data_IF_421813709749
#
_entry.id   IF_421813709749
#
_cell.length_a   1.000
_cell.length_b   1.000
_cell.length_c   1.000
_cell.angle_alpha   90.00
_cell.angle_beta   90.00
_cell.angle_gamma   90.00
#
_symmetry.space_group_name_H-M   'P 1'
#
loop_
_entity.id
_entity.type
_entity.pdbx_description
1 polymer ?
#
# COMPACT_ATOMS: atom_id res chain seq x y z
N UNK A 1 55.98 -12.06 73.99
CA UNK A 1 55.57 -12.83 75.56
C UNK A 1 56.16 -13.28 75.48
N UNK A 2 57.16 -13.25 76.74
CA UNK A 2 58.36 -14.24 77.45
C UNK A 2 57.85 -14.68 78.39
N UNK A 3 58.77 -16.63 78.50
CA UNK A 3 58.89 -17.04 79.84
C UNK A 3 60.81 -17.40 79.73
N UNK A 4 61.52 -16.26 80.72
CA UNK A 4 62.63 -16.62 81.35
C UNK A 4 62.52 -17.62 82.31
N UNK A 5 63.13 -18.71 82.20
CA UNK A 5 63.40 -19.77 83.45
C UNK A 5 65.34 -19.90 83.30
N UNK A 6 66.20 -19.30 84.42
CA UNK A 6 66.36 -18.58 85.50
C UNK A 6 65.62 -19.72 86.17
N UNK A 7 66.94 -20.65 86.72
CA UNK A 7 67.31 -20.92 87.90
C UNK A 7 68.95 -21.34 88.02
N UNK A 8 69.55 -20.26 88.54
CA UNK A 8 70.68 -20.31 89.21
C UNK A 8 70.10 -20.37 90.71
N UNK A 9 70.89 -20.94 91.82
CA UNK A 9 70.46 -21.62 93.44
C UNK A 9 70.00 -22.37 93.33
N UNK A 10 70.90 -23.86 93.25
CA UNK A 10 70.72 -24.98 94.97
C UNK A 10 72.01 -25.64 93.90
N UNK A 11 73.02 -26.21 94.90
CA UNK A 11 73.29 -26.35 95.91
C UNK A 11 75.01 -26.31 95.67
N UNK A 12 76.20 -25.85 96.19
CA UNK A 12 76.41 -25.51 97.37
C UNK A 12 75.73 -26.02 98.46
N UNK A 13 76.19 -26.94 98.35
CA UNK A 13 75.98 -27.95 99.60
C UNK A 13 76.80 -29.62 98.86
N UNK A 14 77.81 -29.78 98.45
CA UNK A 14 79.05 -31.10 98.29
C UNK A 14 79.96 -30.83 98.21
N UNK A 15 80.33 -29.32 98.89
CA UNK A 15 82.24 -29.45 99.27
C UNK A 15 82.35 -29.22 100.52
N UNK A 16 81.72 -30.21 101.31
CA UNK A 16 82.26 -30.05 102.91
C UNK A 16 82.00 -31.80 103.67
N UNK A 17 81.41 -32.77 102.79
CA UNK A 17 81.69 -34.16 103.39
C UNK A 17 82.26 -35.01 102.47
N UNK A 18 83.73 -34.89 102.05
CA UNK A 18 84.88 -36.06 101.82
C UNK A 18 86.34 -35.92 102.03
N UNK A 19 86.22 -34.83 102.77
CA UNK A 19 87.63 -34.51 103.81
C UNK A 19 87.24 -35.47 104.94
N UNK A 20 88.38 -35.84 105.68
CA UNK A 20 87.83 -36.67 106.95
C UNK A 20 87.69 -38.25 106.87
N UNK A 21 88.64 -39.09 105.89
CA UNK A 21 88.55 -40.29 105.88
C UNK A 21 90.01 -40.99 105.93
N UNK A 22 90.88 -40.50 104.86
CA UNK A 22 92.04 -41.38 104.38
C UNK A 22 93.31 -40.72 104.94
N UNK A 23 93.46 -39.98 105.57
CA UNK A 23 94.60 -39.47 106.39
C UNK A 23 94.64 -39.92 107.52
N UNK A 24 94.09 -41.17 107.60
CA UNK A 24 94.56 -42.07 108.95
C UNK A 24 94.31 -43.48 108.80
N UNK A 25 95.59 -44.00 107.68
CA UNK A 25 96.33 -45.07 107.96
C UNK A 25 97.89 -44.58 107.97
N UNK A 26 98.51 -43.42 107.96
CA UNK A 26 100.00 -43.30 109.17
C UNK A 26 99.91 -43.92 110.08
N UNK A 27 100.69 -44.68 110.48
CA UNK A 27 101.23 -45.15 112.15
C UNK A 27 100.43 -46.63 112.21
N UNK A 28 101.31 -47.46 111.20
CA UNK A 28 101.65 -49.03 112.07
C UNK A 28 102.33 -49.89 111.08
N UNK A 29 103.07 -50.03 111.03
CA UNK A 29 103.95 -50.88 110.00
C UNK A 29 105.36 -50.42 109.88
N UNK A 30 106.20 -49.15 110.53
CA UNK A 30 107.22 -49.07 109.91
C UNK A 30 107.98 -48.80 111.34
N UNK A 31 107.81 -49.56 112.49
CA UNK A 31 107.96 -49.62 114.13
C UNK A 31 108.11 -51.34 114.97
N UNK A 32 108.12 -52.15 113.95
CA UNK A 32 108.70 -53.45 114.26
C UNK A 32 109.94 -53.88 113.86
N UNK A 33 110.66 -52.33 113.52
CA UNK A 33 112.49 -52.69 113.71
C UNK A 33 112.06 -52.46 115.15
N UNK A 34 113.35 -53.72 115.54
CA UNK A 34 113.60 -52.97 117.86
C UNK A 34 112.91 -52.89 118.87
N UNK A 35 112.21 -54.52 118.46
CA UNK A 35 112.56 -55.33 120.13
C UNK A 35 112.18 -56.98 119.89
N UNK A 36 113.14 -57.76 120.92
CA UNK A 36 113.73 -59.12 120.47
C UNK A 36 114.75 -59.19 119.66
N UNK A 37 116.00 -58.66 120.01
CA UNK A 37 117.29 -59.29 120.06
C UNK A 37 117.57 -59.24 121.65
N UNK A 38 117.96 -60.52 122.70
CA UNK A 38 118.37 -59.94 123.74
C UNK A 38 117.21 -60.70 124.79
N UNK A 39 116.24 -61.49 124.66
CA UNK A 39 117.03 -62.41 126.16
C UNK A 39 116.37 -64.43 125.92
N UNK A 40 117.55 -64.88 125.84
CA UNK A 40 117.58 -66.46 126.48
C UNK A 40 118.07 -67.30 125.52
N UNK A 41 119.50 -66.96 125.68
CA UNK A 41 120.51 -68.68 125.86
C UNK A 41 119.93 -69.81 126.37
N UNK A 42 119.26 -70.67 125.22
CA UNK A 42 119.22 -72.16 125.76
C UNK A 42 118.53 -72.90 124.32
N UNK A 43 120.00 -73.66 124.25
CA UNK A 43 119.83 -75.17 123.37
C UNK A 43 119.82 -75.00 122.01
N UNK A 44 120.55 -75.26 121.32
CA UNK A 44 120.69 -76.00 119.66
C UNK A 44 119.81 -76.16 118.63
N UNK A 45 119.56 -76.07 117.74
CA UNK A 45 121.38 -75.84 116.64
C UNK A 45 121.22 -75.79 115.36
N UNK A 46 121.53 -75.66 114.16
CA UNK A 46 122.21 -75.66 112.65
C UNK A 46 121.17 -74.60 112.12
N UNK A 47 121.04 -73.87 111.65
CA UNK A 47 121.92 -73.14 110.37
C UNK A 47 121.46 -73.39 109.07
N UNK A 48 121.02 -72.71 108.05
CA UNK A 48 121.18 -72.14 106.81
C UNK A 48 120.98 -70.93 106.19
N UNK A 49 121.79 -70.06 105.47
CA UNK A 49 121.09 -68.71 104.99
C UNK A 49 120.04 -68.82 103.93
N UNK A 50 119.93 -67.44 104.34
CA UNK A 50 118.92 -66.45 102.80
C UNK A 50 119.70 -66.39 101.90
N UNK A 51 118.84 -66.62 100.63
CA UNK A 51 119.29 -65.18 99.33
C UNK A 51 118.20 -64.45 99.01
N UNK A 52 119.15 -63.28 99.41
CA UNK A 52 118.16 -61.99 99.52
C UNK A 52 117.75 -61.18 98.19
N UNK A 53 117.36 -62.43 97.09
CA UNK A 53 116.89 -61.80 95.70
C UNK A 53 115.08 -62.14 95.47
N UNK A 54 114.72 -62.63 95.86
CA UNK A 54 113.19 -63.18 96.15
C UNK A 54 112.30 -61.68 96.64
N UNK A 55 113.10 -60.62 97.47
CA UNK A 55 112.50 -59.54 98.23
C UNK A 55 111.99 -58.40 96.97
N UNK A 56 113.32 -57.91 95.85
CA UNK A 56 113.47 -57.30 94.91
C UNK A 56 112.33 -57.69 93.81
N UNK A 57 111.99 -58.71 93.49
CA UNK A 57 110.92 -59.02 92.63
C UNK A 57 109.61 -58.61 92.83
N UNK A 58 109.21 -58.77 94.33
CA UNK A 58 107.92 -58.60 95.01
C UNK A 58 107.48 -57.25 95.08
N UNK A 59 108.38 -56.49 95.10
CA UNK A 59 108.01 -54.86 95.20
C UNK A 59 107.97 -54.25 94.05
N UNK A 60 108.74 -55.07 92.74
CA UNK A 60 108.39 -54.25 91.54
C UNK A 60 107.11 -54.26 90.29
N UNK A 61 106.32 -55.79 91.02
CA UNK A 61 104.97 -55.82 91.00
C UNK A 61 103.87 -55.00 91.05
N UNK A 62 103.69 -55.13 92.46
CA UNK A 62 102.73 -54.26 93.16
C UNK A 62 103.14 -52.83 92.29
N UNK A 63 104.27 -52.67 92.10
CA UNK A 63 103.94 -51.07 91.75
C UNK A 63 103.36 -50.72 90.18
N UNK A 64 103.89 -51.63 89.66
CA UNK A 64 103.02 -51.77 88.07
C UNK A 64 102.05 -52.05 87.88
N UNK A 65 101.28 -53.08 89.27
CA UNK A 65 99.45 -53.20 88.84
C UNK A 65 98.95 -52.25 89.14
N UNK A 66 99.27 -51.13 90.44
CA UNK A 66 98.66 -49.61 90.56
C UNK A 66 98.72 -48.76 89.73
N UNK A 67 99.89 -48.67 88.68
CA UNK A 67 99.76 -47.80 87.56
C UNK A 67 98.92 -47.72 86.76
N UNK A 68 98.87 -49.18 86.34
CA UNK A 68 97.31 -49.97 85.12
C UNK A 68 96.44 -49.27 85.67
N UNK A 69 95.80 -49.75 87.17
CA UNK A 69 94.19 -49.53 87.76
C UNK A 69 93.76 -47.84 87.61
N UNK A 70 94.92 -47.08 88.28
CA UNK A 70 94.85 -46.17 87.74
C UNK A 70 94.31 -44.58 86.55
N UNK A 71 95.12 -45.60 85.46
CA UNK A 71 94.90 -45.21 84.04
C UNK A 71 93.44 -45.88 83.69
N UNK A 72 92.88 -47.03 84.62
CA UNK A 72 91.65 -47.43 83.56
C UNK A 72 90.50 -46.72 84.26
N UNK A 73 90.83 -46.07 85.32
CA UNK A 73 89.59 -45.37 85.68
C UNK A 73 89.54 -43.54 85.79
N UNK A 74 90.66 -43.04 84.73
CA UNK A 74 90.60 -41.83 84.53
C UNK A 74 90.04 -42.39 82.96
N UNK A 75 90.43 -43.71 81.88
CA UNK A 75 89.25 -43.70 80.72
C UNK A 75 87.74 -43.43 81.05
N UNK A 76 87.50 -44.34 81.88
CA UNK A 76 86.35 -44.29 82.22
C UNK A 76 85.60 -43.14 82.58
N UNK A 77 85.80 -42.03 83.34
CA UNK A 77 85.12 -40.58 83.24
C UNK A 77 85.30 -40.16 81.84
N UNK A 78 86.36 -40.58 81.27
CA UNK A 78 86.01 -39.14 80.12
C UNK A 78 84.88 -39.96 78.90
N UNK A 79 84.72 -41.35 79.41
CA UNK A 79 84.15 -42.22 78.24
C UNK A 79 82.66 -41.80 78.54
N UNK A 80 82.61 -41.74 80.24
CA UNK A 80 80.79 -40.93 80.56
C UNK A 80 80.81 -39.53 80.32
N UNK A 81 81.37 -39.12 79.90
CA UNK A 81 81.73 -37.45 79.46
C UNK A 81 80.97 -37.18 77.98
N UNK A 82 81.89 -37.91 77.34
CA UNK A 82 81.57 -38.01 75.78
C UNK A 82 80.34 -38.61 75.39
N UNK A 83 79.64 -40.10 76.00
CA UNK A 83 78.21 -40.43 76.26
C UNK A 83 77.14 -39.58 76.59
N UNK A 84 77.71 -38.47 77.35
CA UNK A 84 76.17 -38.08 78.08
C UNK A 84 76.15 -36.78 76.83
N UNK A 85 77.57 -36.01 76.21
CA UNK A 85 77.05 -35.04 75.31
C UNK A 85 76.66 -35.28 74.40
N UNK A 86 77.15 -36.63 73.46
CA UNK A 86 76.26 -37.24 72.35
C UNK A 86 74.64 -37.26 72.63
N UNK A 87 74.61 -37.91 73.55
CA UNK A 87 72.97 -37.79 73.97
C UNK A 87 72.40 -36.91 73.69
N UNK A 88 72.55 -35.47 74.40
CA UNK A 88 72.16 -34.15 74.56
C UNK A 88 72.28 -33.23 73.17
N UNK A 89 73.06 -33.93 72.38
CA UNK A 89 73.22 -33.31 70.77
C UNK A 89 72.40 -34.35 70.23
N UNK A 90 72.04 -35.59 70.16
CA UNK A 90 70.93 -36.13 69.83
C UNK A 90 69.74 -35.80 70.34
N UNK A 91 69.30 -35.18 71.29
CA UNK A 91 67.96 -34.49 71.67
C UNK A 91 67.91 -33.53 71.14
N UNK A 92 68.72 -32.54 71.09
CA UNK A 92 68.63 -30.86 70.31
C UNK A 92 68.51 -31.31 69.04
N UNK A 93 69.19 -32.11 68.23
CA UNK A 93 68.56 -32.65 66.78
C UNK A 93 67.24 -33.39 66.38
N UNK A 94 66.76 -34.22 67.51
CA UNK A 94 65.34 -34.77 67.16
C UNK A 94 64.37 -33.31 67.64
N UNK A 95 64.63 -32.21 68.41
CA UNK A 95 63.53 -31.21 68.63
C UNK A 95 63.92 -30.16 67.43
N UNK A 96 64.94 -29.76 66.66
CA UNK A 96 65.07 -29.26 65.60
C UNK A 96 64.29 -29.79 63.96
N UNK A 97 64.94 -31.37 64.30
CA UNK A 97 63.88 -32.26 63.08
C UNK A 97 62.28 -31.98 63.29
N UNK A 98 61.74 -32.42 64.86
CA UNK A 98 60.58 -32.13 64.80
C UNK A 98 59.87 -30.58 64.51
N UNK A 99 60.69 -29.52 65.01
CA UNK A 99 60.02 -27.63 64.48
C UNK A 99 60.25 -27.74 63.09
N UNK A 100 61.06 -28.62 62.51
CA UNK A 100 61.09 -28.37 61.04
C UNK A 100 59.82 -29.29 60.25
N UNK A 101 59.70 -30.24 60.78
CA UNK A 101 58.13 -30.58 59.93
C UNK A 101 57.34 -30.36 60.71
N UNK A 102 56.82 -29.68 61.55
CA UNK A 102 55.51 -29.10 62.18
C UNK A 102 55.82 -28.21 61.46
N UNK A 103 57.10 -27.63 60.88
CA UNK A 103 56.52 -26.02 60.01
C UNK A 103 56.49 -26.24 58.82
N UNK A 104 56.78 -27.29 57.96
CA UNK A 104 56.84 -28.02 56.88
C UNK A 104 54.94 -28.58 56.35
N UNK A 105 54.68 -29.04 57.44
CA UNK A 105 53.45 -29.79 57.26
C UNK A 105 52.07 -28.51 57.74
N UNK A 106 52.87 -27.40 57.93
CA UNK A 106 51.74 -25.99 58.20
C UNK A 106 51.88 -25.52 56.78
N UNK A 107 52.95 -25.02 55.93
CA UNK A 107 53.33 -24.71 54.76
C UNK A 107 52.51 -25.42 53.55
N UNK A 108 52.65 -26.76 54.00
CA UNK A 108 52.00 -27.52 52.98
C UNK A 108 50.48 -27.56 53.14
N UNK A 109 49.76 -27.50 54.63
CA UNK A 109 48.51 -27.02 54.42
C UNK A 109 48.01 -26.26 54.36
N UNK A 110 48.55 -25.51 54.27
CA UNK A 110 48.12 -23.95 54.01
C UNK A 110 48.24 -23.62 51.84
N UNK A 111 49.47 -24.69 51.89
CA UNK A 111 49.12 -24.44 50.11
C UNK A 111 47.99 -25.47 49.59
N UNK A 112 47.80 -26.25 50.13
CA UNK A 112 46.56 -27.38 50.16
C UNK A 112 45.51 -26.42 49.97
N UNK A 113 45.50 -25.92 50.91
CA UNK A 113 44.24 -24.88 51.56
C UNK A 113 43.75 -24.08 50.44
N UNK A 114 45.53 -23.29 49.83
CA UNK A 114 45.22 -22.35 48.62
C UNK A 114 44.77 -22.99 47.46
N UNK A 115 44.99 -24.47 47.05
CA UNK A 115 45.03 -25.24 45.72
C UNK A 115 43.43 -25.15 46.07
N UNK A 116 42.66 -25.99 46.71
CA UNK A 116 41.22 -26.65 46.85
C UNK A 116 40.71 -25.24 46.68
N UNK A 117 40.65 -23.52 46.93
CA UNK A 117 39.82 -22.20 46.77
C UNK A 117 40.46 -21.90 45.78
N UNK A 118 41.08 -21.90 44.82
CA UNK A 118 42.28 -21.58 43.77
C UNK A 118 40.71 -22.61 42.99
N UNK A 119 41.19 -23.77 43.42
CA UNK A 119 40.45 -25.33 42.26
C UNK A 119 38.58 -24.60 42.51
N UNK A 120 37.83 -24.63 43.38
CA UNK A 120 37.32 -24.19 43.96
C UNK A 120 36.35 -22.67 42.88
N UNK A 121 37.38 -21.48 42.97
CA UNK A 121 37.63 -20.38 42.14
C UNK A 121 37.52 -21.07 40.74
N UNK A 122 38.30 -21.45 40.25
CA UNK A 122 38.38 -21.84 38.96
C UNK A 122 36.86 -22.40 38.24
N UNK A 123 36.35 -23.21 38.83
CA UNK A 123 35.37 -24.16 39.35
C UNK A 123 34.26 -23.06 38.97
N UNK A 124 33.71 -22.08 40.09
CA UNK A 124 32.80 -21.15 39.53
C UNK A 124 33.05 -20.15 38.35
N UNK A 125 34.57 -19.87 38.14
CA UNK A 125 34.83 -19.04 36.64
C UNK A 125 34.21 -19.82 35.22
N UNK A 126 34.78 -21.03 35.63
CA UNK A 126 34.22 -22.24 34.33
C UNK A 126 32.49 -22.04 34.31
N UNK A 127 31.94 -22.34 35.20
CA UNK A 127 30.29 -22.13 35.94
C UNK A 127 29.91 -20.55 35.14
N UNK A 128 30.25 -19.92 35.33
CA UNK A 128 29.76 -18.77 35.40
C UNK A 128 30.18 -18.40 33.63
N UNK A 129 31.16 -18.87 33.30
CA UNK A 129 31.46 -18.65 31.59
C UNK A 129 30.41 -19.42 30.91
N UNK A 130 30.46 -20.64 31.20
CA UNK A 130 29.29 -21.77 30.86
C UNK A 130 28.04 -21.04 30.34
N UNK A 131 27.60 -20.34 32.32
CA UNK A 131 26.13 -19.71 32.24
C UNK A 131 26.06 -18.56 30.74
N UNK A 132 27.19 -18.06 30.96
CA UNK A 132 27.33 -16.77 29.97
C UNK A 132 27.36 -17.14 28.65
N UNK A 133 27.70 -17.93 28.20
CA UNK A 133 27.93 -18.67 26.95
C UNK A 133 26.21 -19.30 26.25
N UNK A 134 25.69 -19.95 26.99
CA UNK A 134 24.20 -20.40 26.99
C UNK A 134 23.39 -19.04 27.28
N UNK A 135 23.50 -17.70 28.37
CA UNK A 135 22.99 -16.99 27.88
C UNK A 135 23.04 -15.92 26.38
N UNK A 136 23.87 -15.96 25.90
CA UNK A 136 24.78 -15.73 24.78
C UNK A 136 23.73 -16.21 23.84
N UNK A 137 23.88 -17.61 22.96
CA UNK A 137 23.47 -18.47 22.70
C UNK A 137 21.73 -18.38 22.30
N UNK A 138 20.93 -18.31 23.32
CA UNK A 138 19.80 -18.00 24.24
C UNK A 138 18.85 -16.76 23.32
N UNK A 139 20.20 -15.58 24.09
CA UNK A 139 19.65 -14.49 23.52
C UNK A 139 20.02 -13.91 21.69
N UNK A 140 20.92 -14.80 20.96
CA UNK A 140 21.16 -14.53 19.67
C UNK A 140 19.86 -15.72 18.99
N UNK A 141 19.01 -16.79 19.56
CA UNK A 141 18.32 -17.41 18.90
C UNK A 141 16.44 -16.80 18.93
N UNK A 142 16.86 -15.61 20.32
CA UNK A 142 15.30 -14.84 20.05
C UNK A 142 16.13 -13.80 19.23
N UNK A 143 16.98 -13.24 19.05
CA UNK A 143 17.01 -12.16 17.61
C UNK A 143 16.74 -12.64 16.71
N UNK A 144 17.27 -13.49 16.27
CA UNK A 144 17.40 -14.22 14.91
C UNK A 144 15.87 -14.58 14.75
N UNK A 145 14.82 -14.99 16.04
CA UNK A 145 13.69 -15.41 16.01
C UNK A 145 12.85 -14.01 15.43
N UNK A 146 13.25 -12.67 16.39
CA UNK A 146 12.39 -11.56 15.81
C UNK A 146 12.82 -11.48 14.91
N UNK A 147 14.12 -11.29 14.76
CA UNK A 147 14.64 -10.53 13.36
C UNK A 147 13.42 -11.63 12.34
N UNK A 148 13.62 -12.40 11.99
CA UNK A 148 12.41 -13.59 11.07
C UNK A 148 10.96 -12.87 10.63
N UNK A 149 10.21 -13.06 12.21
CA UNK A 149 8.90 -12.33 12.57
C UNK A 149 9.15 -10.84 11.52
N UNK A 150 9.69 -10.06 12.19
CA UNK A 150 9.88 -8.31 11.71
C UNK A 150 9.93 -8.65 10.04
N UNK A 151 11.04 -9.46 9.43
CA UNK A 151 11.14 -9.54 7.89
C UNK A 151 9.29 -10.26 7.84
N UNK A 152 8.96 -11.00 8.04
CA UNK A 152 7.97 -11.82 7.93
C UNK A 152 6.89 -10.92 8.08
N UNK A 153 6.52 -9.82 8.79
CA UNK A 153 5.49 -8.85 9.36
C UNK A 153 5.83 -7.57 8.05
N UNK A 154 6.62 -7.44 7.71
CA UNK A 154 7.28 -6.62 6.65
C UNK A 154 7.26 -6.87 5.11
N UNK A 155 6.93 -8.19 4.63
CA UNK A 155 6.73 -8.96 3.58
C UNK A 155 5.35 -9.09 3.60
N UNK A 156 4.55 -9.26 4.62
CA UNK A 156 2.72 -9.41 4.61
C UNK A 156 2.63 -7.91 4.37
N UNK A 157 2.68 -7.09 5.49
CA UNK A 157 2.68 -5.84 4.80
C UNK A 157 2.94 -4.81 3.28
N UNK A 158 3.76 -5.21 2.85
CA UNK A 158 4.17 -5.06 1.94
C UNK A 158 3.63 -5.69 0.38
N UNK A 159 3.14 -6.78 0.94
CA UNK A 159 2.49 -7.39 -0.35
C UNK A 159 0.76 -6.75 0.06
N UNK A 160 0.50 -6.77 1.11
CA UNK A 160 -1.28 -6.33 1.53
C UNK A 160 -0.89 -4.79 0.47
N UNK A 161 -0.20 -4.06 0.74
CA UNK A 161 -0.35 -2.70 0.17
C UNK A 161 -0.10 -3.32 -1.33
N UNK A 162 0.74 -3.67 -1.68
CA UNK A 162 0.79 -4.03 -3.46
C UNK A 162 -0.57 -4.45 -3.99
N UNK A 163 -1.33 -5.42 -3.19
CA UNK A 163 -2.65 -6.00 -3.98
C UNK A 163 -3.75 -4.80 -3.48
N UNK A 164 -3.53 -3.86 -2.36
CA UNK A 164 -4.64 -3.44 -2.65
C UNK A 164 -4.01 -2.05 -3.79
N UNK A 165 -2.91 -1.72 -3.66
CA UNK A 165 -2.41 -0.52 -5.16
C UNK A 165 -3.38 -1.49 -6.34
N UNK A 166 -3.23 -3.14 -6.75
CA UNK A 166 -3.66 -3.91 -7.60
C UNK A 166 -5.15 -3.49 -7.77
N UNK A 167 -5.44 -3.83 -6.16
CA UNK A 167 -7.45 -3.57 -6.57
C UNK A 167 -7.42 -2.04 -6.82
N UNK A 168 -7.15 -1.33 -6.22
CA UNK A 168 -7.35 0.52 -6.61
C UNK A 168 -7.43 0.71 -8.19
N UNK A 169 -6.39 0.50 -8.69
CA UNK A 169 -5.90 0.32 -10.07
C UNK A 169 -7.24 -0.03 -10.92
N UNK A 170 -6.98 -1.50 -10.98
CA UNK A 170 -8.66 -2.31 -11.46
C UNK A 170 -9.76 -1.32 -11.41
N UNK A 171 -10.33 -1.09 -10.27
CA UNK A 171 -11.18 -0.37 -9.80
C UNK A 171 -11.19 1.21 -11.02
N UNK A 172 -10.25 2.17 -10.73
CA UNK A 172 -10.37 3.22 -11.73
C UNK A 172 -10.13 2.82 -13.09
N UNK A 173 -9.96 1.46 -13.54
CA UNK A 173 -9.60 1.40 -14.61
C UNK A 173 -11.17 0.59 -15.44
N UNK A 174 -11.57 -0.03 -14.30
CA UNK A 174 -13.55 -0.37 -14.49
C UNK A 174 -13.99 1.01 -14.41
N UNK A 175 -13.62 2.04 -13.56
CA UNK A 175 -14.80 2.77 -13.62
C UNK A 175 -14.23 3.84 -14.72
N UNK A 176 -13.58 4.18 -15.35
CA UNK A 176 -12.94 4.96 -16.66
C UNK A 176 -13.68 4.31 -17.39
N UNK A 177 -13.43 3.43 -18.28
CA UNK A 177 -14.45 2.59 -18.83
C UNK A 177 -15.92 2.51 -19.28
N UNK A 178 -16.39 2.35 -18.10
CA UNK A 178 -17.79 2.56 -17.96
C UNK A 178 -18.23 4.06 -18.15
N UNK A 179 -17.27 5.09 -17.37
CA UNK A 179 -17.57 6.50 -17.69
C UNK A 179 -17.67 6.67 -19.29
N UNK A 180 -16.30 6.26 -20.20
CA UNK A 180 -16.09 6.58 -21.40
C UNK A 180 -17.32 5.80 -22.05
N UNK A 181 -17.65 4.99 -21.66
CA UNK A 181 -19.32 4.27 -22.15
C UNK A 181 -20.12 5.00 -21.93
N UNK A 182 -20.28 5.38 -21.07
CA UNK A 182 -21.40 6.72 -20.43
C UNK A 182 -21.41 7.64 -21.13
N UNK A 183 -20.44 8.11 -21.87
CA UNK A 183 -20.55 9.44 -22.27
C UNK A 183 -20.47 9.27 -23.64
N UNK A 184 -20.23 8.22 -24.13
CA UNK A 184 -20.26 8.05 -25.62
C UNK A 184 -21.84 7.67 -25.84
N UNK A 185 -22.44 7.27 -25.02
CA UNK A 185 -24.19 6.93 -25.16
C UNK A 185 -25.07 8.05 -24.85
N UNK A 186 -24.23 9.30 -24.47
CA UNK A 186 -25.20 10.44 -23.63
C UNK A 186 -24.83 11.49 -25.13
N UNK A 187 -23.48 11.82 -25.77
CA UNK A 187 -22.97 11.73 -26.54
C UNK A 187 -24.12 11.44 -28.32
N UNK A 188 -24.32 10.13 -28.32
CA UNK A 188 -24.83 9.72 -29.60
C UNK A 188 -26.53 9.76 -29.32
N UNK A 189 -26.79 10.13 -28.28
CA UNK A 189 -28.40 10.84 -27.74
C UNK A 189 -28.72 11.67 -28.08
N UNK A 190 -27.58 12.52 -28.25
CA UNK A 190 -27.42 14.24 -27.93
C UNK A 190 -27.70 14.60 -29.39
N UNK A 191 -26.61 13.87 -30.05
CA UNK A 191 -26.80 14.01 -31.67
C UNK A 191 -27.97 13.43 -32.74
N UNK A 192 -28.36 12.29 -31.84
CA UNK A 192 -29.78 11.83 -32.40
C UNK A 192 -31.11 13.19 -32.37
N UNK A 193 -31.32 13.48 -31.06
CA UNK A 193 -32.21 14.75 -30.93
C UNK A 193 -31.90 15.48 -31.49
N UNK A 194 -31.03 16.17 -32.08
CA UNK A 194 -30.22 17.14 -32.42
C UNK A 194 -30.83 17.44 -34.14
N UNK A 195 -29.99 15.88 -34.70
CA UNK A 195 -30.51 15.41 -36.27
C UNK A 195 -32.41 15.24 -36.52
N UNK A 196 -32.89 15.12 -35.37
CA UNK A 196 -34.21 15.44 -35.30
C UNK A 196 -34.84 16.37 -35.60
N UNK A 197 -34.48 17.32 -34.59
CA UNK A 197 -35.44 18.65 -34.37
C UNK A 197 -34.71 19.54 -35.92
N UNK A 198 -33.19 18.88 -36.18
CA UNK A 198 -33.07 19.84 -37.52
C UNK A 198 -33.66 19.47 -38.56
N UNK A 199 -33.93 18.40 -39.10
CA UNK A 199 -34.55 17.90 -39.69
C UNK A 199 -36.09 18.09 -40.02
N UNK A 200 -36.49 18.45 -38.54
CA UNK A 200 -38.07 19.19 -38.63
C UNK A 200 -37.87 20.36 -38.85
N UNK A 201 -37.16 21.24 -38.11
CA UNK A 201 -36.94 23.02 -38.81
C UNK A 201 -36.82 22.93 -40.13
N UNK A 202 -35.82 21.95 -40.72
CA UNK A 202 -35.68 22.23 -42.34
C UNK A 202 -36.91 21.75 -43.05
N UNK A 203 -37.81 20.96 -42.62
CA UNK A 203 -39.27 20.14 -43.38
C UNK A 203 -40.24 21.24 -43.35
N UNK A 204 -40.29 22.08 -41.82
CA UNK A 204 -41.39 22.94 -41.55
C UNK A 204 -40.75 24.28 -42.60
N UNK A 205 -39.76 24.77 -42.75
CA UNK A 205 -39.26 25.70 -43.67
C UNK A 205 -39.32 25.60 -45.21
N UNK A 206 -39.10 24.38 -45.56
CA UNK A 206 -39.29 23.80 -46.57
C UNK A 206 -40.93 23.76 -47.08
N UNK A 207 -42.06 23.44 -46.13
CA UNK A 207 -43.14 23.42 -46.07
C UNK A 207 -43.95 24.46 -46.22
N UNK A 208 -43.64 25.53 -45.30
CA UNK A 208 -43.91 26.98 -45.58
C UNK A 208 -43.13 27.67 -46.61
N UNK A 209 -41.95 27.43 -47.40
CA UNK A 209 -42.26 28.15 -48.97
C UNK A 209 -42.51 27.62 -49.53
N UNK A 210 -43.22 26.54 -49.66
CA UNK A 210 -44.00 25.68 -50.84
C UNK A 210 -45.62 26.67 -50.85
N UNK A 211 -46.35 26.59 -49.46
CA UNK A 211 -47.40 26.90 -49.05
C UNK A 211 -47.58 28.50 -49.31
N UNK A 212 -46.44 29.24 -49.15
CA UNK A 212 -46.22 30.76 -49.87
C UNK A 212 -46.35 31.14 -51.67
N UNK A 213 -45.47 29.87 -52.28
CA UNK A 213 -45.29 30.05 -53.62
C UNK A 213 -47.03 29.30 -53.71
N UNK A 214 -47.57 28.50 -53.32
CA UNK A 214 -49.25 28.21 -53.75
C UNK A 214 -49.81 29.68 -53.39
N UNK A 215 -50.06 30.13 -52.33
CA UNK A 215 -50.95 31.40 -52.05
C UNK A 215 -50.31 32.47 -53.14
N UNK A 216 -49.27 32.35 -53.50
CA UNK A 216 -48.80 33.12 -54.69
C UNK A 216 -49.78 33.20 -55.80
N UNK A 217 -49.51 31.91 -56.71
CA UNK A 217 -50.07 31.08 -57.70
C UNK A 217 -51.40 31.73 -57.70
N UNK A 218 -51.90 31.50 -56.75
CA UNK A 218 -53.74 31.54 -56.47
C UNK A 218 -53.69 32.62 -56.46
N UNK A 219 -53.47 33.33 -55.95
CA UNK A 219 -53.78 35.05 -55.62
C UNK A 219 -53.10 35.73 -57.20
N UNK A 220 -52.61 35.33 -58.26
CA UNK A 220 -52.18 35.59 -59.49
C UNK A 220 -53.46 34.87 -60.79
N UNK A 221 -53.31 33.36 -60.55
CA UNK A 221 -54.78 32.76 -60.63
C UNK A 221 -56.18 33.54 -61.11
N UNK A 222 -56.34 33.85 -59.13
CA UNK A 222 -57.42 34.59 -59.01
C UNK A 222 -57.77 36.36 -59.82
N UNK A 223 -56.63 37.08 -59.79
CA UNK A 223 -56.70 38.22 -60.55
C UNK A 223 -57.02 38.21 -61.73
N UNK A 224 -56.10 37.08 -62.69
CA UNK A 224 -56.51 36.89 -63.64
C UNK A 224 -57.65 36.38 -64.57
N UNK A 225 -58.23 35.94 -63.53
CA UNK A 225 -60.32 35.21 -63.64
C UNK A 225 -60.70 37.01 -63.51
N UNK A 226 -60.48 36.72 -62.81
CA UNK A 226 -61.38 38.54 -62.48
C UNK A 226 -61.29 39.49 -63.74
N UNK A 227 -60.24 39.30 -63.95
CA UNK A 227 -59.42 40.46 -65.54
C UNK A 227 -59.98 40.34 -66.36
N UNK A 228 -60.29 38.83 -66.69
CA UNK A 228 -60.69 37.76 -67.83
C UNK A 228 -62.84 38.13 -67.42
N UNK A 229 -62.93 38.25 -66.51
CA UNK A 229 -64.58 38.09 -66.18
C UNK A 229 -65.17 39.36 -66.69
N UNK A 230 -64.16 40.19 -65.87
CA UNK A 230 -65.09 41.93 -66.46
C UNK A 230 -64.52 42.22 -67.90
N UNK A 231 -63.37 41.82 -68.86
CA UNK A 231 -63.57 41.69 -69.88
C UNK A 231 -64.47 41.16 -70.33
N UNK A 232 -64.92 40.13 -70.39
CA UNK A 232 -66.27 38.94 -70.77
C UNK A 232 -67.64 40.08 -70.55
N UNK A 233 -67.40 40.52 -69.11
CA UNK A 233 -69.43 41.49 -68.50
C UNK A 233 -69.50 42.24 -69.21
N UNK A 234 -68.49 43.53 -69.79
CA UNK A 234 -68.21 44.54 -70.79
C UNK A 234 -68.26 44.23 -72.23
N UNK A 235 -67.57 43.36 -72.78
CA UNK A 235 -67.90 42.59 -74.10
C UNK A 235 -69.32 42.29 -74.53
N UNK A 236 -70.05 41.15 -73.66
CA UNK A 236 -71.38 40.81 -73.63
C UNK A 236 -72.54 42.51 -73.51
N UNK A 237 -72.11 43.04 -72.46
CA UNK A 237 -73.08 44.13 -72.52
C UNK A 237 -72.85 45.26 -73.55
N UNK A 238 -71.80 45.29 -74.25
CA UNK A 238 -71.51 45.85 -75.40
C UNK A 238 -72.21 44.88 -76.66
N UNK A 239 -71.96 43.81 -76.80
CA UNK A 239 -72.66 43.10 -77.97
C UNK A 239 -73.90 43.41 -78.02
N UNK A 240 -74.82 43.37 -76.23
CA UNK A 240 -76.18 43.13 -76.02
C UNK A 240 -76.56 44.44 -76.49
N UNK A 241 -76.07 45.71 -76.51
CA UNK A 241 -76.67 46.76 -76.87
C UNK A 241 -76.43 47.16 -78.17
N UNK A 242 -75.24 46.38 -79.11
CA UNK A 242 -75.89 46.65 -80.84
C UNK A 242 -76.29 45.68 -81.15
N UNK A 243 -76.81 44.30 -80.71
CA UNK A 243 -78.06 43.66 -80.71
C UNK A 243 -79.49 43.83 -80.50
N UNK A 244 -79.76 44.69 -79.54
CA UNK A 244 -80.94 45.63 -78.93
C UNK A 244 -81.07 46.82 -80.10
N UNK A 245 -79.96 47.47 -80.12
CA UNK A 245 -80.05 48.32 -81.20
C UNK A 245 -80.28 48.19 -82.48
N UNK A 246 -80.04 46.97 -83.27
CA UNK A 246 -79.84 47.10 -84.52
C UNK A 246 -81.70 46.04 -84.32
N UNK A 247 -82.18 45.13 -83.46
CA UNK A 247 -83.46 44.91 -83.68
C UNK A 247 -84.32 45.78 -83.58
N UNK A 248 -84.09 47.24 -82.78
CA UNK A 248 -84.69 48.13 -82.74
C UNK A 248 -84.79 48.60 -84.12
N UNK A 249 -83.72 48.74 -84.97
CA UNK A 249 -83.48 49.75 -86.12
C UNK A 249 -84.33 48.95 -87.15
N UNK A 250 -84.12 47.28 -87.56
CA UNK A 250 -84.73 46.21 -88.49
C UNK A 250 -86.32 46.58 -88.09
N UNK A 251 -86.80 46.35 -86.67
CA UNK A 251 -88.35 46.47 -86.64
C UNK A 251 -89.07 47.84 -86.97
N UNK A 252 -88.12 49.35 -86.65
CA UNK A 252 -88.47 50.34 -87.24
C UNK A 252 -88.75 50.71 -88.35
N UNK A 253 -87.40 49.81 -89.71
CA UNK A 253 -87.49 49.88 -90.88
C UNK A 253 -89.01 48.82 -91.26
N UNK A 254 -88.86 48.07 -90.85
CA UNK A 254 -90.13 47.11 -90.95
C UNK A 254 -91.17 47.84 -90.97
N UNK A 255 -91.58 48.22 -90.44
CA UNK A 255 -92.72 48.80 -89.67
C UNK A 255 -92.74 50.56 -91.35
N UNK A 256 -91.99 50.95 -91.68
CA UNK A 256 -91.80 51.75 -92.44
C UNK A 256 -92.09 51.23 -93.65
N UNK A 257 -91.26 50.37 -94.02
CA UNK A 257 -91.74 49.56 -95.33
C UNK A 257 -93.15 49.51 -95.11
N UNK A 258 -93.78 48.56 -94.43
CA UNK A 258 -95.02 48.28 -94.22
C UNK A 258 -96.40 49.47 -94.66
N UNK A 259 -95.95 50.68 -93.84
CA UNK A 259 -96.66 51.74 -94.49
C UNK A 259 -96.42 52.10 -95.79
N UNK A 260 -95.16 52.22 -96.12
CA UNK A 260 -95.05 52.43 -97.75
C UNK A 260 -95.96 51.34 -98.81
N UNK A 261 -95.45 50.30 -98.10
CA UNK A 261 -96.59 49.43 -99.10
C UNK A 261 -98.27 49.60 -98.72
N UNK A 262 -98.32 50.07 -97.75
CA UNK A 262 -99.80 50.15 -97.58
C UNK A 262 -100.35 51.59 -98.21
N UNK A 263 -99.50 52.73 -98.51
CA UNK A 263 -99.93 54.00 -98.76
C UNK A 263 -99.63 53.49 -100.74
N UNK A 264 -99.44 52.33 -101.00
CA UNK A 264 -99.56 52.12 -102.55
C UNK A 264 -100.45 51.93 -103.54
N UNK A 265 -101.66 52.92 -103.68
CA UNK A 265 -102.79 53.05 -104.17
C UNK A 265 -102.34 54.34 -105.54
N UNK A 266 -101.55 55.38 -105.29
CA UNK A 266 -100.95 56.25 -106.18
C UNK A 266 -99.89 55.96 -106.59
N UNK A 267 -99.82 55.59 -108.11
CA UNK A 267 -98.63 55.11 -109.02
C UNK A 267 -97.93 56.63 -109.53
N UNK A 268 -96.70 56.22 -108.79
CA UNK A 268 -95.50 56.56 -109.92
C UNK A 268 -94.26 55.65 -109.88
N UNK A 269 -93.52 55.42 -110.96
CA UNK A 269 -92.36 54.66 -111.04
C UNK A 269 -91.00 54.89 -109.84
N UNK A 270 -91.61 55.97 -109.36
CA UNK A 270 -90.14 56.48 -108.53
C UNK A 270 -90.97 55.40 -106.99
N UNK A 271 -92.34 55.40 -106.63
CA UNK A 271 -92.58 54.75 -105.35
C UNK A 271 -92.37 53.29 -105.19
N UNK A 272 -92.19 52.33 -107.11
CA UNK A 272 -92.31 50.83 -107.07
C UNK A 272 -90.16 50.85 -107.04
N UNK A 273 -89.45 51.85 -107.02
CA UNK A 273 -87.95 51.79 -106.92
C UNK A 273 -87.67 52.02 -105.44
N UNK A 274 -88.34 52.93 -104.70
CA UNK A 274 -87.84 53.08 -103.50
C UNK A 274 -88.44 52.04 -102.38
N UNK A 275 -89.83 51.46 -102.48
CA UNK A 275 -90.03 50.07 -101.76
C UNK A 275 -88.78 48.94 -102.51
N UNK A 276 -88.78 48.75 -103.84
CA UNK A 276 -87.63 47.94 -104.02
C UNK A 276 -86.13 48.17 -103.07
N UNK A 277 -85.87 49.46 -103.05
CA UNK A 277 -84.53 49.96 -102.62
C UNK A 277 -84.53 49.52 -100.76
N UNK A 278 -85.75 49.63 -100.19
CA UNK A 278 -86.43 49.44 -98.91
C UNK A 278 -86.18 48.00 -98.47
N UNK A 279 -86.34 47.15 -99.33
CA UNK A 279 -86.69 46.25 -99.75
C UNK A 279 -85.36 45.40 -99.43
N UNK A 280 -84.23 45.49 -100.52
CA UNK A 280 -83.28 45.08 -99.90
C UNK A 280 -82.30 45.59 -99.22
N UNK A 281 -82.47 47.30 -98.58
CA UNK A 281 -81.89 47.66 -97.41
C UNK A 281 -82.22 46.74 -96.16
N UNK A 282 -83.76 46.05 -95.98
CA UNK A 282 -84.38 45.47 -95.20
C UNK A 282 -83.38 43.92 -95.05
N UNK A 283 -83.31 43.72 -96.04
CA UNK A 283 -83.12 42.14 -96.21
C UNK A 283 -80.99 42.19 -96.07
N UNK A 284 -80.61 43.17 -96.62
CA UNK A 284 -79.18 43.05 -95.99
C UNK A 284 -79.04 43.57 -94.49
N UNK A 285 -79.81 44.20 -93.62
CA UNK A 285 -80.00 44.54 -92.64
C UNK A 285 -80.52 43.01 -91.82
N UNK A 286 -81.00 42.24 -92.29
CA UNK A 286 -81.23 41.02 -91.55
C UNK A 286 -80.18 40.23 -91.85
N UNK A 287 -79.14 39.94 -92.57
CA UNK A 287 -77.78 39.22 -92.83
C UNK A 287 -77.12 39.54 -92.02
N UNK A 288 -76.88 41.11 -92.04
CA UNK A 288 -75.74 41.40 -91.04
C UNK A 288 -76.22 41.51 -89.42
N UNK A 289 -77.58 41.48 -89.19
CA UNK A 289 -78.03 41.20 -88.45
C UNK A 289 -77.79 39.56 -87.82
N UNK A 290 -78.28 39.18 -88.92
CA UNK A 290 -77.91 37.53 -88.36
C UNK A 290 -76.42 36.57 -88.04
N UNK A 291 -75.41 37.62 -88.79
CA UNK A 291 -74.09 37.37 -88.61
C UNK A 291 -73.44 37.96 -87.04
N UNK A 292 -73.78 38.95 -86.80
CA UNK A 292 -73.49 39.30 -85.45
C UNK A 292 -73.90 38.68 -84.06
N UNK A 293 -75.25 38.28 -84.32
CA UNK A 293 -75.85 37.16 -83.79
C UNK A 293 -74.91 35.89 -83.23
N UNK A 294 -74.63 35.11 -84.74
CA UNK A 294 -73.87 34.22 -84.25
C UNK A 294 -71.98 34.44 -84.28
N UNK A 295 -71.70 35.69 -84.32
CA UNK A 295 -70.78 35.90 -83.84
C UNK A 295 -70.79 36.15 -82.31
N UNK A 296 -71.62 36.66 -81.61
CA UNK A 296 -72.14 36.97 -80.29
C UNK A 296 -72.28 35.56 -79.46
N UNK A 297 -73.23 34.64 -80.17
CA UNK A 297 -73.33 33.76 -79.64
C UNK A 297 -72.08 32.12 -79.55
N UNK A 298 -71.34 32.39 -80.41
CA UNK A 298 -69.86 31.91 -80.57
C UNK A 298 -68.92 32.54 -79.65
N UNK A 299 -68.26 33.93 -79.34
CA UNK A 299 -67.71 34.34 -78.16
C UNK A 299 -68.60 33.78 -77.13
N UNK A 300 -69.72 34.05 -76.68
CA UNK A 300 -70.31 33.72 -75.55
C UNK A 300 -69.54 32.26 -74.79
N UNK A 301 -69.97 31.01 -76.10
CA UNK A 301 -69.12 29.55 -75.65
C UNK A 301 -68.19 29.58 -75.84
N UNK A 302 -67.04 30.31 -76.55
CA UNK A 302 -65.67 30.96 -76.37
C UNK A 302 -65.42 31.20 -74.43
N UNK A 303 -65.83 31.65 -74.34
CA UNK A 303 -65.62 32.68 -73.18
C UNK A 303 -66.21 31.74 -71.87
N UNK A 304 -67.27 30.59 -71.73
CA UNK A 304 -67.89 29.99 -71.47
C UNK A 304 -66.70 29.01 -70.75
N UNK A 305 -66.47 28.05 -71.89
CA UNK A 305 -65.18 27.48 -71.72
C UNK A 305 -63.75 27.57 -70.91
N UNK A 306 -63.07 29.26 -71.93
CA UNK A 306 -62.54 29.62 -70.63
C UNK A 306 -62.38 29.62 -69.53
N UNK A 307 -64.11 30.11 -69.02
CA UNK A 307 -64.06 30.44 -67.24
C UNK A 307 -63.93 29.12 -66.61
N UNK A 308 -65.07 28.03 -67.56
CA UNK A 308 -65.31 26.61 -67.01
C UNK A 308 -63.51 26.26 -66.61
N UNK A 309 -62.40 26.15 -67.49
CA UNK A 309 -61.21 25.89 -67.48
C UNK A 309 -60.37 26.59 -66.43
N UNK A 310 -60.43 28.04 -66.12
CA UNK A 310 -60.03 28.76 -65.08
C UNK A 310 -60.43 28.54 -63.97
N UNK A 311 -61.80 28.07 -63.63
CA UNK A 311 -62.22 27.67 -62.62
C UNK A 311 -61.81 26.23 -61.97
N UNK A 312 -61.31 25.46 -63.21
CA UNK A 312 -61.02 24.31 -62.55
C UNK A 312 -59.81 24.62 -62.35
N UNK A 313 -58.62 25.16 -62.79
CA UNK A 313 -57.59 24.93 -62.38
C UNK A 313 -57.05 25.84 -60.77
N UNK A 314 -58.13 27.22 -60.60
CA UNK A 314 -58.29 27.49 -59.17
C UNK A 314 -58.72 26.37 -58.02
N UNK A 315 -59.95 25.57 -58.39
CA UNK A 315 -59.92 24.43 -57.42
C UNK A 315 -58.91 23.35 -57.40
N UNK A 316 -57.90 23.27 -58.45
CA UNK A 316 -56.68 22.25 -58.36
C UNK A 316 -55.85 22.65 -57.47
N UNK A 317 -55.44 24.06 -57.73
CA UNK A 317 -54.33 24.89 -56.99
C UNK A 317 -55.35 24.61 -55.08
N UNK A 318 -56.16 24.89 -55.13
CA UNK A 318 -56.71 25.01 -53.82
C UNK A 318 -56.61 23.66 -53.01
N UNK A 319 -57.16 22.59 -53.68
CA UNK A 319 -57.34 21.36 -52.98
C UNK A 319 -55.94 21.14 -52.76
N UNK A 320 -55.00 21.05 -53.91
CA UNK A 320 -53.43 20.87 -53.87
C UNK A 320 -52.63 21.80 -52.74
N UNK A 321 -53.50 23.17 -52.56
CA UNK A 321 -52.78 23.58 -50.84
C UNK A 321 -53.32 22.77 -49.44
N UNK A 322 -54.38 22.05 -49.39
CA UNK A 322 -55.57 21.56 -48.45
C UNK A 322 -54.92 20.25 -47.96
N UNK A 323 -54.50 19.84 -49.40
CA UNK A 323 -53.50 18.38 -49.07
C UNK A 323 -52.17 18.91 -48.59
N UNK A 324 -51.16 19.83 -48.92
CA UNK A 324 -49.89 20.08 -48.53
C UNK A 324 -50.19 20.53 -47.03
N UNK A 325 -50.99 21.36 -46.75
CA UNK A 325 -51.38 21.62 -45.27
C UNK A 325 -51.81 20.51 -44.20
N UNK A 326 -52.45 19.25 -44.84
CA UNK A 326 -53.21 18.06 -44.06
C UNK A 326 -51.84 17.79 -43.68
N UNK A 327 -50.73 17.06 -45.10
CA UNK A 327 -49.31 16.69 -45.24
C UNK A 327 -48.37 17.22 -44.01
N UNK A 328 -48.21 18.52 -43.88
CA UNK A 328 -47.65 19.13 -43.06
C UNK A 328 -47.94 18.72 -41.45
N UNK A 329 -49.46 18.78 -41.00
CA UNK A 329 -49.47 18.83 -39.69
C UNK A 329 -49.35 17.23 -39.28
N UNK A 330 -49.65 16.22 -40.29
CA UNK A 330 -49.68 14.77 -39.74
C UNK A 330 -47.79 14.83 -39.52
N UNK A 331 -47.24 15.44 -40.39
CA UNK A 331 -45.55 15.47 -40.34
C UNK A 331 -44.68 16.20 -38.51
N UNK A 332 -45.70 17.42 -38.62
CA UNK A 332 -45.83 17.73 -37.30
C UNK A 332 -46.28 17.62 -35.92
N UNK A 333 -47.24 16.39 -36.57
CA UNK A 333 -47.67 15.49 -34.70
C UNK A 333 -46.80 14.38 -35.13
N UNK A 334 -46.56 13.60 -36.01
CA UNK A 334 -45.33 12.81 -36.01
C UNK A 334 -43.87 13.31 -35.88
N UNK A 335 -43.30 14.06 -36.20
CA UNK A 335 -41.81 14.63 -35.59
C UNK A 335 -42.09 15.00 -33.93
N UNK A 336 -43.33 15.96 -33.87
CA UNK A 336 -43.42 15.96 -32.47
C UNK A 336 -43.16 15.09 -31.86
N UNK A 337 -44.17 13.80 -31.83
CA UNK A 337 -44.10 12.70 -31.37
C UNK A 337 -43.16 12.10 -30.90
N UNK A 338 -42.53 11.97 -31.94
CA UNK A 338 -41.18 11.49 -32.12
C UNK A 338 -39.93 11.86 -31.41
N UNK A 339 -39.81 13.21 -31.85
CA UNK A 339 -39.05 14.31 -30.84
C UNK A 339 -39.55 13.75 -29.00
N UNK A 340 -40.57 13.99 -28.99
CA UNK A 340 -41.36 13.34 -27.28
C UNK A 340 -40.93 12.57 -26.68
N UNK A 341 -41.03 11.02 -27.77
CA UNK A 341 -40.61 10.15 -27.09
C UNK A 341 -39.25 9.84 -27.04
N UNK A 342 -38.07 10.26 -28.05
CA UNK A 342 -36.95 10.29 -27.59
C UNK A 342 -36.32 10.81 -26.07
N UNK A 343 -37.34 12.05 -26.25
CA UNK A 343 -36.53 13.60 -24.94
C UNK A 343 -37.50 12.64 -23.30
N UNK A 344 -38.54 11.72 -23.74
CA UNK A 344 -39.00 10.52 -22.62
C UNK A 344 -38.27 9.06 -22.36
N UNK A 345 -38.11 8.73 -23.57
CA UNK A 345 -36.50 7.75 -23.30
C UNK A 345 -35.32 8.34 -22.81
N UNK A 346 -35.15 9.78 -22.98
CA UNK A 346 -34.44 10.48 -22.18
C UNK A 346 -34.53 10.34 -20.96
N UNK A 347 -35.41 9.61 -20.24
CA UNK A 347 -35.34 8.67 -18.47
C UNK A 347 -34.18 7.86 -18.33
N UNK A 348 -33.58 7.37 -19.28
CA UNK A 348 -32.37 6.45 -19.50
C UNK A 348 -31.41 7.28 -19.47
N UNK A 349 -31.48 8.44 -20.44
CA UNK A 349 -30.25 9.38 -20.52
C UNK A 349 -30.49 10.07 -19.23
N UNK A 350 -31.46 10.76 -18.50
CA UNK A 350 -30.99 11.02 -16.87
C UNK A 350 -31.02 9.72 -15.61
N UNK A 351 -31.00 8.56 -15.80
CA UNK A 351 -30.25 7.59 -15.46
C UNK A 351 -28.95 7.51 -15.51
N UNK A 352 -28.22 7.79 -16.87
CA UNK A 352 -27.05 7.37 -17.27
C UNK A 352 -26.27 8.76 -16.65
N UNK A 353 -26.83 10.05 -16.89
CA UNK A 353 -26.24 11.17 -16.03
C UNK A 353 -26.10 10.89 -14.57
N UNK A 354 -27.26 10.86 -13.88
CA UNK A 354 -26.86 9.80 -12.85
C UNK A 354 -26.14 9.18 -12.42
N UNK A 355 -25.64 7.85 -13.20
CA UNK A 355 -24.86 7.14 -13.28
C UNK A 355 -23.72 7.84 -13.49
N UNK A 356 -23.13 9.00 -14.14
CA UNK A 356 -22.11 9.71 -14.60
C UNK A 356 -21.66 10.42 -13.33
N UNK A 357 -22.13 10.87 -12.51
CA UNK A 357 -22.04 11.73 -11.34
C UNK A 357 -21.95 10.72 -10.60
N UNK A 358 -22.39 10.03 -10.30
CA UNK A 358 -21.88 8.61 -9.39
C UNK A 358 -20.70 8.20 -9.42
N UNK A 359 -20.40 8.05 -10.58
CA UNK A 359 -19.23 7.18 -10.91
C UNK A 359 -17.86 8.40 -11.03
N UNK A 360 -18.06 9.22 -11.09
CA UNK A 360 -17.61 10.16 -11.04
C UNK A 360 -17.15 11.02 -9.62
N UNK A 361 -18.13 10.75 -8.37
CA UNK A 361 -17.67 10.62 -7.24
C UNK A 361 -16.80 9.55 -6.70
N UNK A 362 -17.07 8.71 -7.39
CA UNK A 362 -16.50 7.04 -7.30
C UNK A 362 -15.23 7.07 -7.70
N UNK A 363 -14.96 7.56 -9.13
CA UNK A 363 -13.26 8.03 -9.53
C UNK A 363 -12.84 9.05 -8.07
N UNK A 364 -13.03 9.78 -8.28
CA UNK A 364 -12.56 10.43 -7.20
C UNK A 364 -12.23 10.16 -5.91
N UNK A 365 -13.33 9.72 -5.06
CA UNK A 365 -13.15 9.01 -3.64
C UNK A 365 -11.98 7.77 -4.27
N UNK A 366 -11.57 6.81 -5.34
CA UNK A 366 -10.53 6.18 -5.38
C UNK A 366 -9.16 6.31 -5.62
N UNK A 367 -9.59 7.85 -6.21
CA UNK A 367 -8.24 8.94 -6.53
C UNK A 367 -7.58 8.75 -5.02
N UNK A 368 -8.63 9.47 -4.36
CA UNK A 368 -8.13 9.84 -3.25
C UNK A 368 -7.43 9.00 -1.81
N UNK A 369 -8.38 7.84 -2.16
CA UNK A 369 -7.52 6.19 -1.38
C UNK A 369 -6.42 6.53 -2.34
N UNK A 370 -5.86 6.44 -3.06
CA UNK A 370 -4.75 5.60 -4.22
C UNK A 370 -3.64 6.60 -3.27
N UNK A 371 -4.30 8.31 -3.25
CA UNK A 371 -2.85 9.29 -3.06
C UNK A 371 -3.05 8.89 -1.57
N UNK A 372 -3.84 8.61 -0.93
CA UNK A 372 -3.24 8.60 0.90
C UNK A 372 -2.71 7.20 1.29
N UNK A 373 -2.69 6.32 0.10
CA UNK A 373 -1.48 4.97 0.37
C UNK A 373 -0.54 5.26 -0.71
N UNK A 374 -0.40 5.84 -1.73
CA UNK A 374 0.72 6.20 -2.21
C UNK A 374 1.92 7.23 -1.53
#
# INVERSE_FOLDING_TARGET
MPSTCSTDKQYDIMYSKFSRKDGLILVCGVSTFFILTHAGESLFGSSVKVPVGIIIACSCWIISSWERYNATQQLNMVIDRIHRENECLKSKLAEQDEKLAQHQLKQLESENKLREENHKSKQKCEEVEREMEQFITRSNLEIENIKTALVSQHELESQMYKDRCISLTEHLRTAMTEGYSIETQLQSARIEIQQKHEAFEQYKKSSKKRLDAMKTQLQIAWINFQKEREEYEENKMSSQKRYDTMVTKLQTAKIEFQKQCEKYDEYDTSSKRKIYTMETQLTTAGREFQKEHEEYEEYKKSSRKRFDSMETQLQKIRIEMQKNHETYEEYEKSSKKKIYTLEMENNNYKELLQKQEKLQIHIKSTQKEFFKHA
#
